data_IF_404039534057
#
_entry.id   IF_404039534057
#
_cell.length_a   1.000
_cell.length_b   1.000
_cell.length_c   1.000
_cell.angle_alpha   90.00
_cell.angle_beta   90.00
_cell.angle_gamma   90.00
#
_symmetry.space_group_name_H-M   'P 1'
#
loop_
_entity.id
_entity.type
_entity.pdbx_description
1 polymer ?
#
# COMPACT_ATOMS: atom_id res chain seq x y z
N UNK A 1 -3.06 -12.31 10.62
CA UNK A 1 -2.53 -11.45 10.45
C UNK A 1 -3.14 -10.76 9.28
N UNK A 2 -2.83 -9.11 9.73
CA UNK A 2 -3.72 -8.03 8.54
C UNK A 2 -2.60 -7.25 8.10
N UNK A 3 -2.95 -7.19 6.93
CA UNK A 3 -1.78 -5.94 5.73
C UNK A 3 -3.10 -5.26 5.24
N UNK A 4 -2.34 -4.26 5.75
CA UNK A 4 -2.77 -1.96 4.98
C UNK A 4 -2.04 -1.93 3.79
N UNK A 5 -2.39 -2.04 2.69
CA UNK A 5 -1.89 -1.81 1.24
C UNK A 5 -2.25 -0.60 0.49
N UNK A 6 -1.12 -0.08 -0.32
CA UNK A 6 -1.62 0.84 -1.33
C UNK A 6 -0.56 0.54 -2.82
N UNK A 7 -2.05 0.79 -3.54
CA UNK A 7 -1.86 -0.04 -4.84
C UNK A 7 -2.26 1.47 -5.61
N UNK A 8 -0.67 1.25 -6.75
CA UNK A 8 -1.57 2.81 -8.19
C UNK A 8 -1.85 1.63 -9.08
N UNK A 9 -2.27 2.64 -9.72
CA UNK A 9 -2.98 2.16 -11.20
C UNK A 9 -1.88 2.83 -12.21
N UNK A 10 -0.83 1.68 -13.17
CA UNK A 10 0.04 2.26 -13.85
C UNK A 10 -0.90 3.01 -15.60
N UNK A 11 -1.75 3.05 -15.24
CA UNK A 11 -2.66 3.33 -16.53
C UNK A 11 -3.09 4.81 -16.00
N UNK A 12 -4.01 4.63 -15.17
CA UNK A 12 -5.03 5.90 -14.78
C UNK A 12 -4.41 6.51 -13.94
N UNK A 13 -3.01 6.55 -13.23
CA UNK A 13 -2.85 7.16 -11.71
C UNK A 13 -2.84 7.24 -10.89
N UNK A 14 -4.27 6.54 -10.78
CA UNK A 14 -5.06 6.75 -9.67
C UNK A 14 -4.76 5.43 -8.27
N UNK A 15 -4.97 6.31 -7.15
CA UNK A 15 -4.07 5.34 -6.09
C UNK A 15 -5.46 4.48 -5.43
N UNK A 16 -4.73 3.13 -4.83
CA UNK A 16 -6.35 2.48 -3.85
C UNK A 16 -5.41 2.11 -2.81
N UNK A 17 -6.45 2.38 -1.58
CA UNK A 17 -5.75 1.86 -0.12
C UNK A 17 -6.72 1.06 0.53
N UNK A 18 -6.50 -0.27 0.82
CA UNK A 18 -7.33 -1.01 1.23
C UNK A 18 -6.40 -1.72 2.04
N UNK A 19 -7.38 -2.90 3.28
CA UNK A 19 -6.84 -3.68 4.01
C UNK A 19 -7.45 -5.18 3.73
N UNK A 20 -6.28 -6.33 3.85
CA UNK A 20 -7.23 -7.42 3.69
C UNK A 20 -5.74 -8.37 4.59
N UNK A 21 -6.61 -10.00 5.07
CA UNK A 21 -5.65 -11.13 5.44
C UNK A 21 -4.74 -11.40 4.37
N UNK A 22 -4.47 -11.51 3.15
CA UNK A 22 -3.98 -12.15 2.01
C UNK A 22 -3.71 -11.23 1.10
N UNK A 23 -2.33 -10.46 0.42
CA UNK A 23 -2.13 -9.24 -0.17
C UNK A 23 -1.73 -9.78 -1.79
N UNK A 24 -0.73 -10.98 -1.39
CA UNK A 24 -0.92 -11.71 -2.86
C UNK A 24 -2.16 -11.89 -3.40
N UNK A 25 -2.83 -12.39 -3.07
CA UNK A 25 -4.44 -13.29 -3.68
C UNK A 25 -5.50 -12.11 -3.84
N UNK A 26 -5.19 -10.62 -3.11
CA UNK A 26 -5.94 -9.50 -3.00
C UNK A 26 -5.06 -8.72 -4.72
N UNK A 27 -4.05 -8.85 -4.95
CA UNK A 27 -3.25 -8.44 -6.00
C UNK A 27 -3.95 -8.79 -6.94
N UNK A 28 -3.73 -10.09 -7.14
CA UNK A 28 -3.90 -11.01 -7.97
C UNK A 28 -5.61 -10.55 -8.94
N UNK A 29 -6.63 -10.71 -7.79
CA UNK A 29 -8.20 -10.34 -7.59
C UNK A 29 -8.16 -8.78 -8.91
N UNK A 30 -7.28 -7.84 -7.87
CA UNK A 30 -7.15 -6.58 -8.17
C UNK A 30 -6.30 -6.86 -9.98
N UNK A 31 -5.74 -7.36 -10.24
CA UNK A 31 -4.91 -7.63 -11.53
C UNK A 31 -5.85 -8.44 -12.60
N UNK A 32 -6.63 -9.25 -12.10
CA UNK A 32 -7.43 -10.07 -13.10
C UNK A 32 -9.05 -9.23 -13.50
N UNK A 33 -9.23 -7.95 -12.71
CA UNK A 33 -10.52 -7.38 -12.99
C UNK A 33 -11.47 -7.63 -11.95
N UNK A 34 -11.51 -8.67 -11.21
CA UNK A 34 -12.84 -8.66 -10.51
C UNK A 34 -13.48 -7.54 -9.84
N UNK A 35 -12.92 -6.81 -9.70
CA UNK A 35 -13.91 -5.52 -8.58
C UNK A 35 -14.01 -4.57 -10.01
N UNK A 36 -15.67 -3.97 -10.16
CA UNK A 36 -15.64 -3.26 -11.12
C UNK A 36 -15.02 -1.79 -11.28
N UNK A 37 -14.80 -1.28 -10.52
CA UNK A 37 -13.93 0.09 -9.23
C UNK A 37 -12.41 -0.37 -9.74
N UNK A 38 -11.86 -1.56 -9.81
CA UNK A 38 -10.12 -1.25 -10.02
C UNK A 38 -10.33 -1.93 -11.30
N UNK A 39 -11.05 -2.70 -12.48
CA UNK A 39 -10.87 -3.05 -14.33
C UNK A 39 -10.30 -1.93 -14.65
N UNK A 40 -10.89 -1.08 -14.48
CA UNK A 40 -10.36 0.43 -15.28
C UNK A 40 -9.39 0.83 -15.11
N UNK A 41 -8.19 0.60 -13.80
CA UNK A 41 -7.19 0.82 -13.46
C UNK A 41 -5.90 -0.09 -13.61
N UNK A 42 -6.23 -1.86 -13.73
CA UNK A 42 -5.15 -2.06 -14.35
C UNK A 42 -4.25 -2.02 -15.39
N UNK A 43 -2.83 -2.16 -15.48
CA UNK A 43 -2.25 -2.57 -13.86
C UNK A 43 -1.65 -1.99 -12.91
N UNK A 44 -1.89 -2.71 -11.46
CA UNK A 44 -1.94 -2.15 -10.70
C UNK A 44 -0.74 -2.82 -9.71
N UNK A 45 0.07 -1.66 -9.38
CA UNK A 45 1.64 -1.62 -8.83
C UNK A 45 1.38 -1.54 -7.44
N UNK A 46 2.26 -2.52 -6.29
CA UNK A 46 1.86 -2.10 -5.08
C UNK A 46 3.05 -1.67 -5.09
N UNK A 47 3.02 -0.35 -3.96
CA UNK A 47 3.89 0.96 -3.89
C UNK A 47 4.47 0.59 -2.30
N UNK A 48 2.91 0.27 -1.40
CA UNK A 48 3.37 -0.02 0.35
C UNK A 48 2.88 -0.90 0.61
N UNK A 49 3.36 -1.89 1.24
CA UNK A 49 2.38 -2.55 2.63
C UNK A 49 3.01 -3.03 3.87
N UNK A 50 2.09 -2.49 4.66
CA UNK A 50 1.85 -2.96 6.31
C UNK A 50 1.35 -3.70 6.42
N UNK A 51 2.22 -4.71 7.56
CA UNK A 51 1.85 -5.96 8.10
C UNK A 51 1.35 -5.72 9.80
N UNK A 52 0.18 -5.98 9.94
CA UNK A 52 -0.30 -5.57 11.29
C UNK A 52 -0.93 -6.99 12.29
N UNK A 53 -0.57 -7.51 13.44
CA UNK A 53 -0.69 -8.37 14.53
C UNK A 53 -2.19 -7.89 14.72
N UNK A 54 -2.81 -7.09 14.67
CA UNK A 54 -4.24 -6.68 15.02
C UNK A 54 -5.28 -6.63 14.04
N UNK A 55 -6.23 -6.36 13.45
CA UNK A 55 -7.57 -5.72 12.64
C UNK A 55 -7.88 -4.61 13.25
N UNK A 56 -7.42 -4.37 14.83
CA UNK A 56 -8.06 -2.78 15.27
C UNK A 56 -7.16 -1.66 14.86
N UNK A 57 -5.51 -2.03 14.76
CA UNK A 57 -4.31 -1.92 14.36
C UNK A 57 -4.29 -1.31 12.67
N UNK A 58 -4.80 -2.13 11.63
CA UNK A 58 -4.64 -2.13 10.55
C UNK A 58 -6.02 -0.99 10.13
N UNK A 59 -7.17 -1.17 10.83
CA UNK A 59 -8.36 -0.43 10.63
C UNK A 59 -7.90 0.96 10.85
N UNK A 60 -7.43 1.60 12.02
CA UNK A 60 -7.07 2.64 12.16
C UNK A 60 -5.91 3.23 11.41
N UNK A 61 -4.88 2.20 10.89
CA UNK A 61 -4.39 3.02 9.66
C UNK A 61 -4.63 3.34 8.25
N UNK A 62 -5.97 2.20 7.99
CA UNK A 62 -6.68 2.30 6.81
C UNK A 62 -7.39 4.04 6.87
N UNK A 63 -7.85 3.54 8.05
CA UNK A 63 -8.47 5.43 8.12
C UNK A 63 -7.58 6.32 7.85
N UNK A 64 -6.40 6.06 8.64
CA UNK A 64 -5.46 7.56 8.95
C UNK A 64 -4.84 7.78 7.23
N UNK A 65 -4.46 6.58 6.31
CA UNK A 65 -4.10 7.05 5.25
C UNK A 65 -5.67 7.64 4.37
N UNK A 66 -6.67 7.32 4.43
CA UNK A 66 -7.64 7.67 3.69
C UNK A 66 -8.08 9.37 3.97
N UNK A 67 -8.00 9.90 5.64
CA UNK A 67 -8.24 11.04 6.64
C UNK A 67 -7.37 12.08 5.57
N UNK A 68 -6.91 12.10 4.48
CA UNK A 68 -6.66 13.15 3.59
C UNK A 68 -5.57 14.26 4.02
N UNK A 69 -4.99 14.18 5.28
CA UNK A 69 -3.57 14.88 5.69
C UNK A 69 -2.52 14.49 5.24
N UNK A 70 -2.48 13.31 5.20
CA UNK A 70 -1.35 12.07 4.65
C UNK A 70 -1.30 11.96 2.85
N UNK A 71 -1.73 12.70 2.29
CA UNK A 71 -1.85 12.78 1.14
C UNK A 71 -0.27 13.33 0.41
N UNK A 72 0.23 13.78 1.28
CA UNK A 72 1.90 14.23 1.03
C UNK A 72 2.39 12.66 1.31
N UNK A 73 2.59 11.66 2.43
CA UNK A 73 3.21 10.82 2.70
C UNK A 73 3.47 9.75 1.64
N UNK A 74 1.57 10.01 1.30
CA UNK A 74 1.39 8.67 0.37
C UNK A 74 2.03 8.99 -1.42
N UNK A 75 2.42 10.61 -1.66
CA UNK A 75 3.11 10.73 -2.97
C UNK A 75 4.57 11.05 -2.25
N UNK A 76 5.17 11.11 -1.11
CA UNK A 76 6.58 11.10 -1.41
C UNK A 76 6.78 9.11 -1.13
N UNK A 77 6.59 8.58 -0.38
CA UNK A 77 6.32 7.01 -0.99
C UNK A 77 5.94 6.79 -2.95
N UNK A 78 5.18 7.45 -3.69
CA UNK A 78 5.28 7.38 -4.30
C UNK A 78 6.02 7.94 -5.69
N UNK A 79 7.50 8.74 -5.04
CA UNK A 79 8.41 9.54 -5.16
C UNK A 79 9.51 8.36 -5.18
N UNK A 80 9.32 8.08 -3.91
CA UNK A 80 10.61 7.03 -4.15
C UNK A 80 10.67 5.58 -4.87
N UNK A 81 9.43 4.95 -4.98
CA UNK A 81 9.39 3.98 -5.76
C UNK A 81 10.13 4.27 -7.36
N UNK A 82 9.53 5.21 -7.73
CA UNK A 82 9.74 5.73 -8.92
C UNK A 82 11.54 6.15 -8.81
N UNK A 83 11.82 6.27 -8.00
CA UNK A 83 13.23 7.19 -7.96
C UNK A 83 14.22 5.52 -7.81
N UNK A 84 13.38 4.73 -7.46
CA UNK A 84 14.53 3.49 -7.12
C UNK A 84 14.23 2.34 -8.70
N UNK A 85 12.62 2.76 -9.57
CA UNK A 85 13.09 2.43 -10.75
C UNK A 85 14.49 3.07 -11.76
N UNK A 86 14.83 4.42 -11.38
CA UNK A 86 15.51 5.49 -12.10
C UNK A 86 17.00 5.26 -11.37
N UNK A 87 17.64 4.48 -10.23
CA UNK A 87 18.95 4.60 -10.43
C UNK A 87 19.66 5.61 -9.41
N UNK A 88 18.77 6.92 -8.75
CA UNK A 88 19.23 7.41 -7.65
C UNK A 88 18.64 7.38 -6.51
N UNK A 89 19.65 6.65 -6.02
CA UNK A 89 19.71 6.29 -4.50
C UNK A 89 18.73 7.29 -3.52
N UNK A 90 18.02 6.85 -2.81
CA UNK A 90 17.40 7.64 -2.06
C UNK A 90 17.49 6.68 -0.43
N UNK A 91 18.17 6.87 0.56
CA UNK A 91 18.24 6.17 1.21
C UNK A 91 17.38 6.35 2.76
N UNK A 92 16.11 5.06 2.59
CA UNK A 92 15.18 5.36 3.60
C UNK A 92 15.75 4.66 4.75
N UNK A 93 16.23 5.05 6.07
CA UNK A 93 15.77 4.48 7.14
C UNK A 93 14.58 3.70 7.08
N UNK A 94 14.52 1.77 7.47
CA UNK A 94 13.46 2.00 8.11
C UNK A 94 13.22 1.43 9.12
N UNK A 95 12.27 2.01 9.82
CA UNK A 95 12.21 1.20 11.39
C UNK A 95 11.48 0.07 11.50
N UNK A 96 13.11 -0.89 11.70
CA UNK A 96 12.43 -2.43 11.90
C UNK A 96 11.10 -2.72 13.09
N UNK A 97 10.16 -3.16 12.56
CA UNK A 97 8.64 -3.06 13.34
C UNK A 97 9.02 -4.46 13.94
N UNK A 98 9.55 -4.91 14.79
CA UNK A 98 9.82 -5.94 15.54
C UNK A 98 8.33 -6.41 16.15
N UNK A 99 7.39 -7.01 15.99
CA UNK A 99 6.26 -7.46 16.86
C UNK A 99 6.55 -8.57 17.42
N UNK A 100 7.69 -9.12 17.91
CA UNK A 100 8.10 -9.93 19.05
C UNK A 100 7.97 -9.62 20.69
N UNK A 101 7.46 -7.97 20.57
CA UNK A 101 7.11 -7.45 22.18
C UNK A 101 5.86 -6.79 21.99
N UNK A 102 5.01 -7.51 21.95
CA UNK A 102 3.18 -7.41 22.55
C UNK A 102 2.80 -8.52 23.47
N UNK A 103 3.35 -8.04 24.79
CA UNK A 103 3.06 -8.88 26.11
C UNK A 103 2.45 -7.79 26.40
#
# INVERSE_FOLDING_TARGET
MFHVYVLRSSKAGRRYVGSCEDLDERLRRHNLGHSKATRHGIAWTLIHSERFCSRTEASKKERYYKSGRRREELDQLQWVVLAAATGRGFESRRPEIDCSRAR
#
